data_IF_053607095813
#
_entry.id   IF_053607095813
#
_cell.length_a   1.000
_cell.length_b   1.000
_cell.length_c   1.000
_cell.angle_alpha   90.00
_cell.angle_beta   90.00
_cell.angle_gamma   90.00
#
_symmetry.space_group_name_H-M   'P 1'
#
loop_
_entity.id
_entity.type
_entity.pdbx_description
1 polymer ?
#
# COMPACT_ATOMS: atom_id res chain seq x y z
N UNK A 1 4.20 17.60 -12.79
CA UNK A 1 3.85 16.48 -13.31
C UNK A 1 3.93 14.93 -13.22
N UNK A 2 3.49 14.26 -13.40
CA UNK A 2 4.22 13.17 -13.01
C UNK A 2 3.47 12.19 -13.99
N UNK A 3 4.98 11.60 -14.28
CA UNK A 3 4.95 10.48 -16.23
C UNK A 3 4.36 8.64 -15.38
N UNK A 4 3.58 8.55 -16.03
CA UNK A 4 3.34 6.70 -16.20
C UNK A 4 4.25 6.12 -15.08
N UNK A 5 5.59 5.93 -15.68
CA UNK A 5 6.43 5.68 -14.64
C UNK A 5 6.88 6.09 -13.73
N UNK A 6 7.11 7.70 -12.90
CA UNK A 6 6.90 8.33 -11.89
C UNK A 6 5.70 7.69 -10.88
N UNK A 7 4.30 7.31 -11.09
CA UNK A 7 3.39 6.98 -10.76
C UNK A 7 3.43 5.44 -10.09
N UNK A 8 4.08 4.52 -11.36
CA UNK A 8 4.34 3.13 -10.71
C UNK A 8 5.94 3.28 -9.65
N UNK A 9 6.60 4.35 -10.00
CA UNK A 9 7.56 4.42 -9.10
C UNK A 9 7.03 4.83 -7.42
N UNK A 10 6.41 5.48 -7.54
CA UNK A 10 5.52 5.82 -6.24
C UNK A 10 4.85 4.77 -5.78
N UNK A 11 4.50 3.53 -6.25
CA UNK A 11 3.44 2.61 -6.06
C UNK A 11 4.43 1.87 -5.40
N UNK A 12 5.29 1.54 -6.04
CA UNK A 12 6.65 0.26 -5.50
C UNK A 12 7.30 1.20 -3.94
N UNK A 13 7.09 2.48 -3.91
CA UNK A 13 7.86 3.12 -2.87
C UNK A 13 6.74 3.32 -1.82
N UNK A 14 5.30 2.59 -2.04
CA UNK A 14 4.23 2.84 -0.84
C UNK A 14 4.31 0.99 -0.80
N UNK A 15 4.37 0.50 -1.65
CA UNK A 15 4.55 -1.37 -0.73
C UNK A 15 5.95 -1.17 -0.34
N UNK A 16 6.89 -0.88 -0.46
CA UNK A 16 8.01 -1.43 0.11
C UNK A 16 8.15 -0.59 1.91
N UNK A 17 7.41 0.69 1.52
CA UNK A 17 7.30 1.38 2.87
C UNK A 17 6.55 0.18 4.03
N UNK A 18 5.27 -0.38 3.16
CA UNK A 18 4.72 -1.40 4.03
C UNK A 18 4.97 -2.06 4.46
N UNK A 19 5.74 -2.78 3.69
CA UNK A 19 6.94 -3.99 3.98
C UNK A 19 7.52 -3.91 4.87
N UNK A 20 8.29 -2.94 5.27
CA UNK A 20 9.26 -2.33 5.96
C UNK A 20 8.42 -1.77 7.81
N UNK A 21 7.19 -1.48 7.14
CA UNK A 21 6.80 -1.04 8.59
C UNK A 21 6.17 -2.98 8.97
N UNK A 22 5.68 -3.65 8.35
CA UNK A 22 5.10 -4.53 8.70
C UNK A 22 6.12 -5.51 9.40
N UNK A 23 7.44 -5.73 9.17
CA UNK A 23 8.78 -6.48 9.20
C UNK A 23 8.98 -5.44 10.53
N UNK A 24 9.03 -4.44 10.74
CA UNK A 24 9.71 -3.61 12.05
C UNK A 24 8.52 -3.80 13.28
N UNK A 25 7.44 -3.68 12.95
CA UNK A 25 6.12 -4.11 13.77
C UNK A 25 6.46 -5.93 14.45
N UNK A 26 7.14 -6.53 13.72
CA UNK A 26 7.24 -8.07 13.86
C UNK A 26 8.47 -8.31 14.98
N UNK A 27 9.08 -7.32 14.64
CA UNK A 27 10.20 -7.19 15.88
C UNK A 27 9.96 -6.71 17.07
N UNK A 28 8.46 -5.89 17.01
CA UNK A 28 8.02 -5.70 18.49
C UNK A 28 6.91 -6.24 18.76
N UNK A 29 6.35 -6.85 18.20
CA UNK A 29 5.06 -7.75 18.79
C UNK A 29 4.82 -9.02 18.24
N UNK A 30 5.39 -9.43 19.14
CA UNK A 30 6.14 -11.70 18.92
C UNK A 30 5.33 -12.15 19.62
N UNK A 31 3.72 -11.92 19.76
CA UNK A 31 2.52 -13.21 19.90
C UNK A 31 2.50 -13.61 18.64
N UNK A 32 2.31 -15.29 18.67
CA UNK A 32 2.00 -15.91 17.63
C UNK A 32 0.95 -15.52 16.46
N UNK A 33 0.03 -14.98 17.04
CA UNK A 33 -1.42 -14.87 16.39
C UNK A 33 -0.85 -13.24 15.93
N UNK A 34 -0.49 -12.27 16.20
CA UNK A 34 -0.20 -10.98 15.47
C UNK A 34 1.14 -11.14 14.08
N UNK A 35 2.28 -12.04 14.98
CA UNK A 35 3.22 -11.96 14.02
C UNK A 35 2.77 -13.08 12.92
N UNK A 36 1.71 -14.11 13.10
CA UNK A 36 1.23 -14.35 11.74
C UNK A 36 0.84 -13.57 10.65
N UNK A 37 -0.13 -12.54 11.18
CA UNK A 37 -0.87 -11.68 10.34
C UNK A 37 0.11 -10.65 9.77
N UNK A 38 0.86 -10.44 10.74
CA UNK A 38 1.87 -9.32 9.91
C UNK A 38 2.94 -9.65 8.98
N UNK A 39 3.73 -10.82 9.28
CA UNK A 39 4.27 -11.91 8.19
C UNK A 39 3.38 -11.52 7.24
N UNK A 40 2.10 -12.38 6.69
CA UNK A 40 1.66 -12.40 5.77
C UNK A 40 1.50 -11.19 4.92
N UNK A 41 1.20 -9.91 6.19
CA UNK A 41 0.68 -8.97 5.41
C UNK A 41 2.07 -8.41 4.22
N UNK A 42 3.40 -8.62 5.46
CA UNK A 42 4.66 -7.98 4.57
C UNK A 42 4.28 -8.68 3.36
N UNK A 43 4.51 -9.73 3.43
CA UNK A 43 4.74 -10.88 2.52
C UNK A 43 4.04 -10.33 0.94
N UNK A 44 3.01 -10.22 1.25
CA UNK A 44 1.81 -9.55 0.17
C UNK A 44 2.53 -8.05 -0.30
N UNK A 45 2.81 -7.46 0.48
CA UNK A 45 3.46 -6.11 0.05
C UNK A 45 4.92 -6.50 -0.57
N UNK A 46 5.64 -7.48 -0.52
CA UNK A 46 6.55 -7.78 -1.40
C UNK A 46 5.95 -8.66 -2.58
N UNK A 47 4.73 -9.12 -3.08
CA UNK A 47 4.27 -9.71 -3.99
C UNK A 47 3.97 -8.39 -5.03
N UNK A 48 3.46 -7.44 -4.04
CA UNK A 48 2.98 -6.25 -4.80
C UNK A 48 3.82 -5.72 -5.42
N UNK A 49 4.93 -5.27 -4.86
CA UNK A 49 6.39 -4.37 -5.38
C UNK A 49 6.59 -5.36 -6.86
N UNK A 50 6.92 -6.67 -6.81
CA UNK A 50 7.42 -7.29 -7.74
C UNK A 50 5.92 -7.11 -8.68
N UNK A 51 4.83 -7.26 -8.85
CA UNK A 51 3.75 -7.06 -10.00
C UNK A 51 4.21 -5.12 -10.48
N UNK A 52 4.25 -4.47 -10.01
CA UNK A 52 4.51 -2.93 -9.63
C UNK A 52 6.11 -2.83 -10.41
N UNK A 53 6.77 -3.87 -10.46
CA UNK A 53 8.00 -3.56 -11.00
C UNK A 53 7.71 -3.77 -12.46
N UNK A 54 7.31 -4.97 -12.34
CA UNK A 54 7.27 -5.43 -13.79
C UNK A 54 5.97 -4.78 -14.65
N UNK A 55 5.26 -4.09 -14.24
CA UNK A 55 5.03 -2.89 -15.10
C UNK A 55 4.95 -2.00 -15.73
N UNK A 56 5.65 -1.34 -14.22
CA UNK A 56 7.37 -0.43 -14.56
C UNK A 56 7.89 -0.57 -15.96
N UNK A 57 8.84 -1.57 -15.72
CA UNK A 57 9.61 -2.27 -16.48
C UNK A 57 8.95 -2.18 -18.06
N UNK A 58 7.31 -2.70 -18.35
CA UNK A 58 6.81 -2.75 -19.50
C UNK A 58 6.28 -1.17 -19.70
N UNK A 59 6.15 -0.39 -19.16
CA UNK A 59 5.85 1.11 -19.70
C UNK A 59 6.95 1.23 -20.04
N UNK A 60 8.30 1.51 -19.31
CA UNK A 60 9.49 2.47 -19.77
C UNK A 60 10.17 1.30 -20.93
N UNK A 61 9.63 -0.03 -21.25
CA UNK A 61 10.03 -0.09 -22.41
C UNK A 61 8.98 0.25 -23.91
N UNK A 62 8.37 0.69 -23.49
CA UNK A 62 7.09 1.46 -24.54
C UNK A 62 7.59 2.81 -25.05
N UNK A 63 7.41 2.95 -26.01
CA UNK A 63 7.71 4.59 -26.59
C UNK A 63 6.60 5.30 -26.18
N UNK A 64 4.87 4.53 -26.37
CA UNK A 64 3.91 5.41 -26.23
C UNK A 64 3.56 5.53 -24.47
N UNK A 65 3.74 6.22 -23.40
CA UNK A 65 3.35 6.00 -22.34
C UNK A 65 1.59 6.92 -22.30
N UNK A 66 0.70 6.42 -21.36
CA UNK A 66 0.11 6.95 -21.41
C UNK A 66 0.24 8.15 -20.11
N UNK A 67 0.37 9.51 -20.47
CA UNK A 67 0.30 10.38 -19.80
C UNK A 67 -0.47 10.66 -18.75
N UNK A 68 -0.75 10.67 -17.54
CA UNK A 68 -2.13 11.07 -16.92
C UNK A 68 -2.08 12.50 -17.31
N UNK A 69 -3.69 12.94 -17.16
CA UNK A 69 -4.34 13.95 -17.09
C UNK A 69 -4.17 15.07 -16.28
N UNK A 70 -3.83 16.53 -16.45
CA UNK A 70 -3.59 17.37 -15.25
C UNK A 70 -4.14 17.28 -14.34
N UNK A 71 -5.50 16.83 -14.28
CA UNK A 71 -6.56 16.89 -13.37
C UNK A 71 -6.01 15.51 -12.07
N UNK A 72 -5.74 14.39 -12.69
CA UNK A 72 -4.98 13.43 -12.10
C UNK A 72 -3.81 13.99 -11.43
N UNK A 73 -2.71 14.46 -11.98
CA UNK A 73 -1.66 14.47 -11.72
C UNK A 73 -1.67 15.98 -10.44
N UNK A 74 -2.69 16.67 -10.52
CA UNK A 74 -2.74 17.65 -9.66
C UNK A 74 -3.51 16.80 -8.34
N UNK A 75 -4.22 16.04 -8.19
CA UNK A 75 -4.59 14.89 -7.05
C UNK A 75 -3.70 14.22 -6.45
N UNK A 76 -2.63 13.66 -7.65
CA UNK A 76 -1.35 12.50 -7.19
C UNK A 76 -0.53 13.88 -6.29
N UNK A 77 -0.04 15.28 -6.53
CA UNK A 77 0.44 15.93 -6.07
C UNK A 77 -0.01 16.53 -4.73
N UNK A 78 -1.50 16.60 -4.51
CA UNK A 78 -2.03 16.85 -3.50
C UNK A 78 -2.03 15.85 -2.55
N UNK A 79 -2.11 14.10 -2.93
CA UNK A 79 -1.79 13.01 -1.88
C UNK A 79 -0.42 13.13 -1.47
N UNK A 80 0.60 13.12 -2.47
CA UNK A 80 2.06 12.90 -2.01
C UNK A 80 2.21 14.42 -1.35
N UNK A 81 1.65 15.41 -1.36
CA UNK A 81 2.15 16.35 -0.64
C UNK A 81 1.47 16.40 1.03
N UNK A 82 0.14 15.52 1.26
CA UNK A 82 0.03 15.07 2.24
C UNK A 82 0.64 14.28 3.13
N UNK A 83 1.23 13.44 2.65
CA UNK A 83 2.90 12.24 3.32
C UNK A 83 1.69 10.89 3.96
N UNK A 84 0.71 11.20 3.72
CA UNK A 84 -0.17 10.06 4.36
C UNK A 84 0.33 9.18 3.85
N UNK A 85 1.17 8.21 2.89
CA UNK A 85 1.68 7.05 2.53
C UNK A 85 2.90 6.99 3.14
N UNK A 86 3.75 8.18 3.80
CA UNK A 86 4.90 7.61 4.22
C UNK A 86 4.93 7.09 5.56
N UNK A 87 4.81 5.56 5.77
CA UNK A 87 5.04 5.40 6.92
C UNK A 87 6.56 5.31 7.34
N UNK A 88 7.23 5.54 6.63
CA UNK A 88 8.50 5.89 7.55
C UNK A 88 8.72 7.00 8.08
N UNK A 89 7.55 7.96 8.96
CA UNK A 89 7.60 8.63 9.83
C UNK A 89 7.11 8.26 11.11
N UNK A 90 6.29 6.82 10.71
CA UNK A 90 6.31 6.61 11.98
C UNK A 90 7.44 5.30 12.88
N UNK A 91 7.10 6.07 14.33
CA UNK A 91 8.11 5.82 14.80
C UNK A 91 7.38 4.60 16.07
N UNK A 92 7.65 3.63 15.45
CA UNK A 92 7.21 2.12 16.20
C UNK A 92 7.49 2.05 17.53
N UNK A 93 8.73 2.62 18.15
CA UNK A 93 9.46 2.85 19.07
C UNK A 93 7.83 3.46 20.12
N UNK A 94 7.45 4.42 19.60
CA UNK A 94 6.24 5.18 20.59
C UNK A 94 4.75 4.47 20.47
N UNK A 95 4.90 3.30 19.73
CA UNK A 95 3.84 2.75 19.70
C UNK A 95 3.71 1.57 20.32
N UNK A 96 2.68 1.44 21.42
CA UNK A 96 2.46 1.07 22.81
C UNK A 96 2.00 -0.45 22.65
N UNK A 97 0.71 -0.32 21.77
CA UNK A 97 -0.22 -1.46 21.82
C UNK A 97 -0.59 -2.13 20.75
N UNK A 98 -0.86 -3.30 20.48
CA UNK A 98 -1.60 -3.85 19.10
C UNK A 98 -3.01 -2.86 18.78
N UNK A 99 -4.20 -2.81 19.35
CA UNK A 99 -4.85 -1.70 19.14
C UNK A 99 -3.94 -0.79 18.37
N UNK A 100 -3.46 0.19 18.70
CA UNK A 100 -2.68 1.60 18.06
C UNK A 100 -1.85 1.20 16.31
N UNK A 101 -1.45 0.36 16.79
CA UNK A 101 -0.42 -0.81 15.81
C UNK A 101 -1.50 -1.28 14.48
N UNK A 102 -2.78 -1.47 14.59
CA UNK A 102 -3.57 -2.20 14.18
C UNK A 102 -3.99 -0.84 12.79
N UNK A 103 -4.65 0.26 13.87
CA UNK A 103 -5.23 1.37 13.28
C UNK A 103 -4.39 1.76 12.21
N UNK A 104 -2.83 2.23 12.96
CA UNK A 104 -1.95 2.81 11.71
C UNK A 104 -1.91 2.22 10.46
N UNK A 105 -2.03 0.42 10.58
CA UNK A 105 -2.28 0.05 9.52
C UNK A 105 -3.36 0.09 8.71
N UNK A 106 -4.00 -0.07 9.28
CA UNK A 106 -5.52 0.62 8.05
C UNK A 106 -5.84 1.63 7.65
N UNK A 107 -5.14 2.75 8.46
CA UNK A 107 -5.18 3.96 7.76
C UNK A 107 -4.30 3.76 6.62
N UNK A 108 -3.27 3.14 6.98
CA UNK A 108 -1.89 3.35 5.48
C UNK A 108 -2.41 2.37 4.43
N UNK A 109 -3.61 1.25 4.53
CA UNK A 109 -3.82 0.36 4.09
C UNK A 109 -5.69 1.09 2.74
N UNK A 110 -6.41 2.09 3.59
CA UNK A 110 -7.33 2.72 3.05
C UNK A 110 -6.72 4.28 2.53
N UNK A 111 -5.43 4.65 2.70
CA UNK A 111 -5.09 5.57 1.74
C UNK A 111 -4.13 5.04 0.41
N UNK A 112 -3.44 3.66 0.85
CA UNK A 112 -2.86 3.13 -0.35
C UNK A 112 -3.71 2.68 -1.39
N UNK A 113 -5.32 2.24 -0.82
CA UNK A 113 -6.25 1.71 -2.14
C UNK A 113 -7.14 3.03 -2.62
N UNK A 114 -6.85 4.71 -1.87
CA UNK A 114 -7.48 5.29 -3.22
C UNK A 114 -6.35 6.03 -4.00
N UNK A 115 -4.96 5.87 -3.86
CA UNK A 115 -4.08 5.70 -4.42
C UNK A 115 -4.26 4.98 -5.72
N UNK A 116 -3.70 3.55 -5.73
CA UNK A 116 -4.71 2.63 -6.56
C UNK A 116 -5.75 3.04 -7.22
N UNK A 117 -6.86 2.78 -6.58
CA UNK A 117 -7.87 3.81 -7.41
C UNK A 117 -7.80 4.60 -8.29
N UNK A 118 -6.85 5.80 -8.40
CA UNK A 118 -6.39 6.56 -9.06
C UNK A 118 -5.62 6.63 -9.98
N UNK A 119 -4.86 5.29 -9.58
CA UNK A 119 -3.93 4.46 -10.65
C UNK A 119 -4.82 3.86 -11.86
N UNK A 120 -5.62 3.29 -11.17
CA UNK A 120 -6.76 2.60 -12.43
C UNK A 120 -7.35 3.73 -13.37
N UNK A 121 -7.68 4.69 -12.76
CA UNK A 121 -8.26 5.68 -13.41
C UNK A 121 -7.60 6.13 -14.70
N UNK A 122 -6.29 5.78 -14.81
CA UNK A 122 -5.77 6.31 -16.07
C UNK A 122 -5.13 5.26 -17.00
N UNK A 123 -5.06 4.02 -16.44
CA UNK A 123 -4.07 3.14 -17.42
C UNK A 123 -5.50 2.65 -18.02
N UNK A 124 -4.82 2.48 -19.01
CA UNK A 124 -5.33 2.39 -20.68
C UNK A 124 -5.70 0.50 -20.86
N UNK A 125 -4.36 -0.32 -20.56
CA UNK A 125 -4.26 -1.43 -21.05
C UNK A 125 -5.07 -2.34 -19.71
N UNK A 126 -6.10 -2.99 -20.44
CA UNK A 126 -7.10 -3.56 -19.87
C UNK A 126 -5.84 -4.64 -18.77
N UNK A 127 -4.64 -5.40 -19.20
CA UNK A 127 -4.12 -6.90 -17.93
C UNK A 127 -4.01 -5.59 -17.01
N UNK A 128 -3.04 -4.38 -17.30
CA UNK A 128 -2.73 -3.62 -16.02
C UNK A 128 -3.64 -3.13 -15.55
N UNK A 129 -4.54 -3.22 -15.55
CA UNK A 129 -6.03 -2.02 -15.06
C UNK A 129 -6.58 -3.56 -14.37
N UNK A 130 -6.71 -4.65 -14.86
CA UNK A 130 -7.34 -5.79 -14.27
C UNK A 130 -5.80 -6.44 -12.87
N UNK A 131 -4.64 -6.16 -13.03
CA UNK A 131 -3.82 -6.35 -12.43
C UNK A 131 -3.75 -4.86 -11.08
N UNK A 132 -3.95 -3.99 -11.36
CA UNK A 132 -4.15 -2.55 -10.24
C UNK A 132 -5.46 -2.94 -9.50
N UNK A 133 -6.57 -3.68 -10.24
CA UNK A 133 -7.73 -3.83 -9.19
C UNK A 133 -7.84 -4.98 -8.97
N UNK A 134 -7.26 -5.81 -9.22
CA UNK A 134 -6.80 -7.00 -8.27
C UNK A 134 -6.43 -6.64 -7.27
N UNK A 135 -4.78 -5.64 -7.36
CA UNK A 135 -4.25 -5.64 -5.84
C UNK A 135 -5.28 -4.49 -5.00
N UNK A 136 -6.39 -3.70 -5.34
CA UNK A 136 -7.41 -2.89 -5.03
C UNK A 136 -8.13 -4.10 -3.80
N UNK A 137 -8.17 -5.14 -4.78
CA UNK A 137 -9.26 -5.81 -4.21
C UNK A 137 -8.68 -6.79 -2.86
N UNK A 138 -7.61 -7.20 -3.05
CA UNK A 138 -6.47 -7.79 -1.79
C UNK A 138 -6.25 -6.65 -0.87
N UNK A 139 -5.70 -5.58 -1.02
CA UNK A 139 -5.57 -4.52 0.00
C UNK A 139 -7.03 -3.77 0.91
N UNK A 140 -8.33 -4.44 0.10
CA UNK A 140 -9.44 -4.37 0.93
C UNK A 140 -9.98 -5.45 1.86
N UNK A 141 -9.30 -6.47 1.83
CA UNK A 141 -9.00 -8.19 2.15
C UNK A 141 -8.18 -7.60 2.99
N UNK A 142 -7.07 -6.40 3.17
CA UNK A 142 -6.45 -6.64 4.16
C UNK A 142 -6.68 -5.81 5.39
N UNK A 143 -7.99 -4.28 5.21
CA UNK A 143 -8.57 -3.88 5.76
C UNK A 143 -9.42 -5.06 6.69
N UNK A 144 -9.71 -5.60 6.20
CA UNK A 144 -10.99 -6.60 6.63
C UNK A 144 -10.72 -7.47 8.03
N UNK A 145 -9.32 -8.33 7.44
CA UNK A 145 -8.11 -8.91 8.31
C UNK A 145 -8.03 -8.40 9.55
N UNK A 146 -7.29 -6.67 9.28
CA UNK A 146 -7.17 -5.90 10.14
C UNK A 146 -7.99 -5.88 10.91
N UNK A 147 -9.62 -5.02 10.87
CA UNK A 147 -10.43 -5.21 11.74
C UNK A 147 -11.13 -6.15 12.67
N UNK A 148 -11.17 -7.73 11.91
CA UNK A 148 -11.21 -8.74 12.20
C UNK A 148 -9.97 -9.00 13.85
N UNK A 149 -9.18 -8.58 13.17
CA UNK A 149 -7.96 -9.04 14.48
C UNK A 149 -8.56 -7.82 15.70
N UNK A 150 -8.61 -6.47 14.71
CA UNK A 150 -8.96 -5.56 16.00
C UNK A 150 -9.81 -5.97 17.21
N UNK A 151 -10.79 -6.38 16.73
CA UNK A 151 -11.80 -6.93 17.18
C UNK A 151 -11.82 -7.83 18.08
N UNK A 152 -10.89 -8.80 17.98
CA UNK A 152 -10.60 -10.24 18.39
C UNK A 152 -9.79 -9.54 19.90
N UNK A 153 -8.59 -8.72 19.85
CA UNK A 153 -8.09 -8.13 20.44
C UNK A 153 -9.20 -7.07 21.50
N UNK A 154 -10.24 -6.30 21.45
CA UNK A 154 -10.88 -6.05 22.21
C UNK A 154 -12.00 -7.06 22.92
N UNK A 155 -12.45 -8.33 22.33
CA UNK A 155 -12.86 -9.24 23.20
C UNK A 155 -12.12 -9.92 24.27
N UNK A 156 -10.54 -9.76 24.02
CA UNK A 156 -9.55 -10.29 25.30
C UNK A 156 -9.46 -9.33 26.09
N UNK A 157 -9.75 -8.09 25.96
CA UNK A 157 -9.53 -6.98 27.02
C UNK A 157 -10.62 -6.99 28.13
#
# INVERSE_FOLDING_TARGET
>A
MFSASEIYALAIRIEKNGEAFYRDALRKFSSPSISSLLEYLADEEVRHVEIFTKEKAEIDASKDYPIPDEAISKELEKIVGDQKFSLGEVDLSKVESVPELLQIAEEFENDTILFFEMIASFVQDSNTLNEVQKIITEENEHIKLLREFAEKEREKG
#
